data_IF_419606788264
#
_entry.id   IF_419606788264
#
_cell.length_a   1.000
_cell.length_b   1.000
_cell.length_c   1.000
_cell.angle_alpha   90.00
_cell.angle_beta   90.00
_cell.angle_gamma   90.00
#
_symmetry.space_group_name_H-M   'P 1'
#
loop_
_entity.id
_entity.type
_entity.pdbx_description
1 polymer ?
#
# COMPACT_ATOMS: atom_id res chain seq x y z
N UNK A 1 5.78 -6.02 -8.15
CA UNK A 1 5.20 -6.20 -8.71
C UNK A 1 4.56 -7.06 -8.44
N UNK A 2 3.11 -7.98 -9.34
CA UNK A 2 2.28 -8.86 -8.33
C UNK A 2 1.44 -9.06 -10.07
N UNK A 3 0.78 -10.03 -9.65
CA UNK A 3 -0.49 -10.19 -10.74
C UNK A 3 -1.85 -10.57 -10.02
N UNK A 4 -2.49 -10.28 -10.24
CA UNK A 4 -4.25 -9.94 -10.33
C UNK A 4 -5.41 -11.30 -10.64
N UNK A 5 -4.54 -11.59 -11.95
CA UNK A 5 -4.95 -12.65 -12.74
C UNK A 5 -3.51 -13.34 -13.16
N UNK A 6 -4.09 -14.90 -14.52
CA UNK A 6 -3.03 -14.85 -15.37
C UNK A 6 -2.04 -13.55 -16.38
N UNK A 7 -3.38 -13.02 -16.88
CA UNK A 7 -3.29 -11.73 -17.78
C UNK A 7 -3.22 -10.57 -17.46
N UNK A 8 -3.99 -10.17 -16.04
CA UNK A 8 -3.37 -9.21 -15.09
C UNK A 8 -2.76 -8.64 -14.61
N UNK A 9 -1.78 -7.76 -14.75
CA UNK A 9 -0.83 -7.82 -13.84
C UNK A 9 -0.16 -6.40 -13.53
N UNK A 10 0.52 -5.89 -12.42
CA UNK A 10 1.05 -4.31 -12.33
C UNK A 10 2.33 -4.65 -11.68
N UNK A 11 3.50 -3.10 -12.34
CA UNK A 11 4.62 -3.36 -11.69
C UNK A 11 4.33 -1.71 -11.41
N UNK A 12 5.15 -1.38 -10.43
CA UNK A 12 5.73 -0.05 -9.71
C UNK A 12 6.97 0.56 -9.79
N UNK A 13 7.03 1.68 -10.64
CA UNK A 13 8.56 1.58 -10.26
C UNK A 13 8.94 2.93 -10.11
N UNK A 14 9.76 2.90 -8.91
CA UNK A 14 9.70 4.45 -8.30
C UNK A 14 11.24 4.38 -8.64
N UNK A 15 11.61 5.73 -8.98
CA UNK A 15 12.85 6.42 -9.40
C UNK A 15 13.10 8.22 -9.58
N UNK A 16 14.02 8.70 -9.84
CA UNK A 16 14.37 9.92 -10.37
C UNK A 16 14.87 10.49 -8.72
N UNK A 17 15.16 9.91 -7.56
CA UNK A 17 15.47 10.00 -6.29
C UNK A 17 16.32 11.31 -5.99
N UNK A 18 16.01 12.69 -5.77
CA UNK A 18 16.85 13.66 -5.33
C UNK A 18 15.92 13.91 -4.06
N UNK A 19 16.97 14.38 -3.23
CA UNK A 19 16.91 14.93 -1.59
C UNK A 19 15.13 14.66 -1.19
N UNK A 20 14.80 13.04 -1.23
CA UNK A 20 13.95 12.52 -0.66
C UNK A 20 12.42 13.03 -1.61
N UNK A 21 12.76 13.76 -2.68
CA UNK A 21 11.69 13.21 -3.98
C UNK A 21 12.06 11.72 -4.60
N UNK A 22 10.68 11.04 -5.17
CA UNK A 22 10.73 9.90 -5.90
C UNK A 22 9.24 10.22 -6.50
N UNK A 23 9.52 9.65 -7.74
CA UNK A 23 8.86 9.82 -9.18
C UNK A 23 8.38 8.52 -8.84
N UNK A 24 7.00 7.70 -9.07
CA UNK A 24 6.48 6.64 -8.96
C UNK A 24 5.16 6.58 -9.67
N UNK A 25 5.72 5.72 -10.75
CA UNK A 25 4.93 4.94 -12.25
C UNK A 25 4.17 3.93 -12.11
N UNK A 26 3.04 3.83 -12.46
CA UNK A 26 2.18 2.47 -12.43
C UNK A 26 1.94 1.69 -13.77
N UNK A 27 3.14 1.00 -13.83
CA UNK A 27 2.85 0.13 -15.15
C UNK A 27 1.31 -1.31 -15.05
N UNK A 28 0.76 -1.60 -16.32
CA UNK A 28 -0.46 -2.72 -15.64
C UNK A 28 -0.06 -3.67 -17.12
N UNK A 29 0.01 -4.85 -17.12
CA UNK A 29 -0.50 -5.41 -17.96
C UNK A 29 -1.72 -6.58 -18.07
N UNK A 30 -2.34 -6.72 -19.12
CA UNK A 30 -3.38 -7.66 -19.73
C UNK A 30 -3.03 -8.36 -20.32
N UNK A 31 -2.26 -9.11 -20.84
CA UNK A 31 -1.29 -10.42 -21.37
C UNK A 31 -0.34 -11.51 -20.90
N UNK A 32 -0.46 -10.94 -19.79
CA UNK A 32 0.22 -11.91 -18.88
C UNK A 32 1.72 -11.58 -18.66
N UNK A 33 2.30 -10.51 -19.07
CA UNK A 33 3.44 -9.67 -18.86
C UNK A 33 3.79 -9.47 -19.80
N UNK A 34 3.85 -9.66 -21.61
CA UNK A 34 3.95 -9.88 -22.46
C UNK A 34 4.65 -8.27 -23.03
N UNK A 35 3.38 -7.23 -22.62
CA UNK A 35 3.60 -6.12 -22.69
C UNK A 35 3.02 -5.46 -21.56
N UNK A 36 3.34 -3.58 -21.12
CA UNK A 36 3.31 -3.01 -20.36
C UNK A 36 3.20 -1.46 -20.45
N UNK A 37 2.07 -1.08 -19.91
CA UNK A 37 1.64 -0.01 -20.16
C UNK A 37 1.45 1.27 -19.29
N UNK A 38 2.11 2.18 -19.13
CA UNK A 38 2.33 3.02 -18.14
C UNK A 38 0.70 3.82 -18.02
N UNK A 39 0.33 3.71 -16.57
CA UNK A 39 -1.11 3.89 -16.76
C UNK A 39 -1.32 5.50 -15.32
N UNK A 40 -0.23 5.21 -14.40
CA UNK A 40 -0.45 6.31 -13.38
C UNK A 40 0.86 6.86 -13.32
N UNK A 41 0.73 7.95 -12.88
CA UNK A 41 2.09 9.02 -12.87
C UNK A 41 1.40 9.44 -10.98
N UNK A 42 2.30 8.97 -10.15
CA UNK A 42 1.78 9.71 -8.74
C UNK A 42 2.27 10.82 -8.15
N UNK A 43 3.86 11.10 -9.37
CA UNK A 43 4.56 12.50 -9.09
C UNK A 43 3.45 13.54 -8.68
N UNK A 44 2.01 13.46 -9.02
CA UNK A 44 1.04 14.68 -9.27
C UNK A 44 0.29 14.57 -7.80
N UNK A 45 0.67 13.55 -7.17
CA UNK A 45 -0.02 13.19 -6.15
C UNK A 45 0.51 13.02 -4.65
N UNK A 46 2.37 12.95 -4.33
CA UNK A 46 2.99 13.10 -4.05
C UNK A 46 4.58 12.67 -4.05
N UNK A 47 5.33 13.79 -3.48
CA UNK A 47 6.86 13.15 -3.96
C UNK A 47 7.61 11.79 -3.11
N UNK A 48 6.51 11.01 -2.23
CA UNK A 48 7.08 10.69 -0.86
C UNK A 48 7.28 9.49 -1.38
N UNK A 49 8.58 8.87 -0.38
CA UNK A 49 9.13 7.40 -0.98
C UNK A 49 7.64 6.42 -0.81
N UNK A 50 8.23 5.71 -1.77
CA UNK A 50 6.96 4.46 -1.71
C UNK A 50 7.69 3.31 -0.75
N UNK A 51 6.09 2.50 0.29
CA UNK A 51 6.71 1.56 1.18
C UNK A 51 6.41 0.24 0.47
N UNK A 52 4.91 0.28 -0.13
CA UNK A 52 4.33 -1.09 -0.29
C UNK A 52 3.16 -0.52 -1.60
N UNK A 53 2.88 -1.60 -1.73
CA UNK A 53 2.03 -1.57 -3.28
C UNK A 53 1.17 -2.37 -3.76
N UNK A 54 -0.16 -2.51 -3.84
CA UNK A 54 -1.01 -3.98 -4.79
C UNK A 54 -2.08 -3.31 -5.73
N UNK A 55 -2.32 -4.48 -6.20
CA UNK A 55 -3.94 -3.64 -7.15
C UNK A 55 -4.38 -5.18 -6.68
N UNK A 56 -5.89 -5.17 -5.79
CA UNK A 56 -6.83 -5.89 -5.43
C UNK A 56 -7.68 -7.05 -6.74
N UNK A 57 -7.74 -5.50 -8.20
CA UNK A 57 -8.38 -5.89 -9.48
C UNK A 57 -7.29 -5.03 -10.47
N UNK A 58 -8.08 -5.61 -11.46
CA UNK A 58 -7.65 -4.96 -13.06
C UNK A 58 -7.37 -3.20 -12.38
N UNK A 59 -8.15 -2.54 -11.92
CA UNK A 59 -8.72 -1.17 -11.67
C UNK A 59 -8.69 -0.52 -10.25
N UNK A 60 -8.64 -1.44 -9.80
CA UNK A 60 -8.17 -1.15 -8.44
C UNK A 60 -7.03 -1.53 -7.45
N UNK A 61 -6.61 -0.38 -7.18
CA UNK A 61 -4.78 -0.25 -6.65
C UNK A 61 -4.92 0.72 -5.14
N UNK A 62 -3.51 -0.05 -4.80
CA UNK A 62 -3.30 0.63 -3.70
C UNK A 62 -1.25 1.21 -3.39
N UNK A 63 -1.13 2.22 -3.19
CA UNK A 63 -0.19 2.54 -2.82
C UNK A 63 0.40 3.13 -1.37
N UNK A 64 1.02 2.38 -0.72
CA UNK A 64 1.80 3.25 0.85
C UNK A 64 2.74 4.12 0.30
N UNK A 65 3.01 4.84 1.32
CA UNK A 65 3.79 6.07 1.20
C UNK A 65 4.99 5.88 2.73
N UNK A 66 6.05 6.30 3.20
CA UNK A 66 6.79 6.45 3.68
C UNK A 66 6.03 7.80 4.67
N UNK A 67 5.42 7.58 6.04
CA UNK A 67 5.22 8.68 7.31
C UNK A 67 5.69 9.94 7.13
N UNK A 68 4.59 11.64 6.66
CA UNK A 68 4.97 12.65 6.44
C UNK A 68 5.23 13.28 7.94
N UNK A 69 5.74 13.53 8.41
CA UNK A 69 6.37 14.34 9.88
C UNK A 69 5.82 13.63 10.87
N UNK A 70 4.91 14.30 11.63
CA UNK A 70 3.83 14.00 12.80
C UNK A 70 2.95 13.84 12.64
N UNK A 71 2.56 12.81 11.43
CA UNK A 71 1.20 12.25 11.10
C UNK A 71 0.97 11.11 12.09
N UNK A 72 0.39 10.86 13.02
CA UNK A 72 0.06 9.70 13.97
C UNK A 72 -0.53 8.60 13.25
N UNK A 73 -0.59 8.36 11.73
CA UNK A 73 -1.77 7.62 11.24
C UNK A 73 -0.52 6.76 9.78
N UNK A 74 -0.62 6.21 8.95
CA UNK A 74 -0.04 5.68 7.51
C UNK A 74 -0.61 6.50 6.57
N UNK A 75 0.55 6.91 5.80
CA UNK A 75 -0.14 7.62 4.41
C UNK A 75 -0.13 6.51 3.13
N UNK A 76 -1.42 5.89 3.14
CA UNK A 76 -1.90 5.46 1.94
C UNK A 76 -3.11 5.96 0.78
N UNK A 77 -2.67 5.54 -0.36
CA UNK A 77 -3.78 6.20 -1.56
C UNK A 77 -4.26 4.83 -2.06
N UNK A 78 -5.39 5.18 -2.76
CA UNK A 78 -5.93 3.70 -3.58
C UNK A 78 -6.68 4.73 -4.75
N UNK A 79 -6.45 3.94 -5.93
CA UNK A 79 -7.62 3.87 -7.43
C UNK A 79 -8.62 3.11 -7.59
N UNK A 80 -9.29 3.72 -8.43
CA UNK A 80 -10.32 2.53 -8.94
C UNK A 80 -10.27 2.65 -10.56
N UNK A 81 -9.84 3.60 -11.32
CA UNK A 81 -9.45 3.85 -12.65
C UNK A 81 -8.16 3.43 -12.76
N UNK A 82 -7.79 2.72 -12.78
CA UNK A 82 -5.89 2.06 -13.36
C UNK A 82 -4.80 2.86 -12.73
N UNK A 83 -4.95 3.83 -11.82
CA UNK A 83 -3.92 4.24 -11.42
C UNK A 83 -4.18 6.18 -11.76
N UNK A 84 -5.18 6.44 -12.94
CA UNK A 84 -5.22 7.66 -13.28
C UNK A 84 -5.29 8.41 -11.93
N UNK A 85 -6.66 8.21 -11.17
CA UNK A 85 -6.63 9.25 -10.80
C UNK A 85 -6.52 8.62 -8.68
N UNK A 86 -6.12 9.10 -7.68
CA UNK A 86 -5.99 8.23 -6.27
C UNK A 86 -6.55 9.14 -5.37
N UNK A 87 -7.48 8.67 -4.30
CA UNK A 87 -7.74 8.95 -3.38
C UNK A 87 -7.34 8.49 -1.66
N UNK A 88 -7.46 9.33 -0.77
CA UNK A 88 -6.75 8.52 0.54
C UNK A 88 -7.51 7.46 0.99
N UNK A 89 -6.74 6.44 1.77
CA UNK A 89 -7.32 5.37 2.35
C UNK A 89 -7.10 5.82 3.89
N UNK A 90 -9.07 5.47 4.35
CA UNK A 90 -8.78 5.36 6.04
C UNK A 90 -8.56 4.33 6.68
N UNK A 91 -8.22 4.25 7.38
CA UNK A 91 -7.43 3.09 8.31
C UNK A 91 -8.29 3.50 9.43
N UNK A 92 -9.21 2.42 9.93
CA UNK A 92 -10.00 2.47 11.34
C UNK A 92 -8.75 1.78 12.70
N UNK A 93 -7.94 2.54 12.63
CA UNK A 93 -6.69 2.23 13.83
C UNK A 93 -7.80 2.61 15.22
N UNK A 94 -7.54 1.52 16.06
CA UNK A 94 -8.27 2.46 17.52
C UNK A 94 -6.91 3.73 18.07
N UNK A 95 -8.37 4.32 18.78
CA UNK A 95 -7.51 5.50 19.19
C UNK A 95 -6.25 5.10 20.70
N UNK A 96 -6.30 3.85 20.94
CA UNK A 96 -4.97 3.59 21.78
C UNK A 96 -3.80 3.19 20.91
N UNK A 97 -4.09 2.95 19.89
CA UNK A 97 -2.40 3.21 18.93
C UNK A 97 -2.16 3.93 17.97
N UNK A 98 -2.67 5.12 17.77
CA UNK A 98 -2.74 6.55 17.67
C UNK A 98 -1.15 6.70 17.48
N UNK A 99 -0.61 7.10 16.59
CA UNK A 99 0.94 7.11 16.52
C UNK A 99 2.15 5.90 16.81
N UNK A 100 1.55 4.64 16.84
CA UNK A 100 1.82 3.33 16.88
C UNK A 100 2.39 3.01 16.07
N UNK A 101 1.28 2.68 14.91
CA UNK A 101 1.86 2.16 13.85
C UNK A 101 1.31 2.80 12.56
N UNK A 102 2.15 3.17 12.18
CA UNK A 102 2.37 4.65 11.17
C UNK A 102 2.99 3.93 9.89
N UNK A 103 3.44 2.62 9.15
CA UNK A 103 4.13 2.29 8.21
C UNK A 103 3.32 0.91 7.17
N UNK A 104 2.88 0.84 6.68
CA UNK A 104 1.85 0.51 5.69
C UNK A 104 2.42 -0.39 4.39
N UNK A 105 2.63 -1.75 5.02
CA UNK A 105 3.10 -2.84 4.29
C UNK A 105 2.12 -2.64 2.65
N UNK A 106 2.83 -3.72 1.90
CA UNK A 106 2.15 -4.05 0.79
C UNK A 106 1.07 -4.82 1.26
N UNK A 107 -0.20 -4.61 0.78
CA UNK A 107 -1.49 -5.27 1.28
C UNK A 107 -1.39 -6.55 0.10
N UNK A 108 -2.39 -7.56 0.84
CA UNK A 108 -2.05 -8.95 -0.17
C UNK A 108 -3.97 -8.93 0.01
N UNK A 109 -4.26 -9.55 -1.33
CA UNK A 109 -5.35 -10.04 -1.78
C UNK A 109 -5.68 -11.39 -1.96
N UNK A 110 -7.13 -11.99 -1.77
CA UNK A 110 -7.45 -13.07 -2.30
C UNK A 110 -8.53 -12.89 -2.75
N UNK A 111 -9.03 -12.71 -4.33
CA UNK A 111 -10.34 -12.07 -5.05
C UNK A 111 -10.51 -10.62 -3.68
N UNK A 112 -12.25 -10.91 -3.37
CA UNK A 112 -12.06 -9.60 -2.67
C UNK A 112 -11.74 -9.42 -1.81
N UNK A 113 -11.09 -10.43 -0.41
CA UNK A 113 -10.47 -10.58 0.40
C UNK A 113 -9.30 -9.83 0.74
N UNK A 114 -8.68 -9.04 1.61
CA UNK A 114 -7.41 -8.82 1.71
C UNK A 114 -7.07 -8.76 3.28
N UNK A 115 -5.37 -8.55 3.30
CA UNK A 115 -4.97 -8.33 4.50
C UNK A 115 -3.90 -6.90 4.28
N UNK A 116 -3.94 -6.09 5.30
CA UNK A 116 -3.30 -4.55 5.50
C UNK A 116 -2.28 -4.89 6.87
N UNK A 117 -1.13 -5.14 6.95
CA UNK A 117 -0.01 -5.05 7.73
C UNK A 117 0.54 -3.81 8.01
N UNK A 118 0.89 -3.26 9.42
CA UNK A 118 0.66 -1.62 9.58
C UNK A 118 1.99 -1.68 10.65
N UNK A 119 3.56 -1.50 10.46
CA UNK A 119 4.17 -1.43 11.50
C UNK A 119 4.72 -0.07 11.93
N UNK A 120 5.65 -0.19 12.79
CA UNK A 120 5.86 0.91 13.10
C UNK A 120 6.87 2.13 13.25
N UNK A 121 7.49 1.32 11.70
CA UNK A 121 8.93 2.27 10.73
C UNK A 121 9.78 2.22 11.96
N UNK A 122 10.80 3.35 11.51
CA UNK A 122 12.03 2.91 12.18
C UNK A 122 12.24 3.48 13.63
N UNK A 123 11.38 4.03 14.22
CA UNK A 123 11.29 4.41 15.78
C UNK A 123 10.38 3.25 16.83
N UNK A 124 10.21 2.51 16.45
CA UNK A 124 9.14 1.55 17.01
C UNK A 124 9.26 0.92 18.19
N UNK A 125 9.16 1.31 19.35
CA UNK A 125 8.95 0.45 20.52
C UNK A 125 7.97 0.19 21.07
N UNK A 126 6.85 -0.81 20.15
CA UNK A 126 5.48 -0.60 20.97
C UNK A 126 6.36 -2.69 21.05
N UNK A 127 7.02 -3.03 21.51
CA UNK A 127 7.13 -4.75 21.47
C UNK A 127 7.88 -5.02 19.66
N UNK A 128 8.56 -6.16 20.21
CA UNK A 128 9.51 -6.50 19.16
C UNK A 128 8.11 -6.94 17.53
N UNK A 129 8.70 -6.96 16.74
CA UNK A 129 8.21 -7.71 15.59
C UNK A 129 6.45 -7.09 15.63
N UNK A 130 5.66 -6.18 16.24
CA UNK A 130 3.91 -6.18 16.88
C UNK A 130 3.85 -5.01 15.45
N UNK A 131 2.33 -5.83 15.06
CA UNK A 131 1.86 -4.96 13.32
C UNK A 131 0.83 -4.97 13.93
N UNK A 132 -0.18 -3.73 13.08
CA UNK A 132 -1.40 -3.71 13.67
C UNK A 132 -1.67 -4.53 12.66
N UNK A 133 -2.95 -5.39 12.46
CA UNK A 133 -3.39 -5.90 10.94
C UNK A 133 -5.13 -5.81 10.92
N UNK A 134 -5.20 -5.30 9.77
CA UNK A 134 -6.46 -5.03 8.93
C UNK A 134 -7.07 -5.94 7.90
N UNK A 135 -8.34 -5.86 7.74
CA UNK A 135 -8.79 -6.68 6.85
C UNK A 135 -10.03 -5.83 5.95
N UNK A 136 -10.33 -6.55 4.98
CA UNK A 136 -11.16 -6.29 4.13
C UNK A 136 -11.86 -7.28 3.09
N UNK A 137 -13.23 -7.08 2.96
CA UNK A 137 -13.91 -8.12 2.05
C UNK A 137 -14.45 -7.42 0.79
N UNK A 138 -14.12 -6.10 0.11
CA UNK A 138 -14.40 -5.16 -0.55
C UNK A 138 -13.41 -5.17 -1.63
N UNK A 139 -12.36 -6.09 -1.51
CA UNK A 139 -11.53 -5.28 -2.53
C UNK A 139 -10.72 -3.91 -2.44
N UNK A 140 -10.49 -4.08 -0.69
CA UNK A 140 -9.92 -3.17 -0.08
C UNK A 140 -10.16 -1.76 -0.03
N UNK A 141 -11.64 -1.35 -0.70
CA UNK A 141 -12.54 -0.22 -0.58
C UNK A 141 -13.18 0.37 0.79
N UNK A 142 -13.04 -0.82 2.11
CA UNK A 142 -13.16 -0.58 3.20
C UNK A 142 -12.32 -1.66 3.74
N UNK A 143 -11.85 -0.88 5.32
CA UNK A 143 -11.03 -1.85 6.28
C UNK A 143 -11.24 -2.00 7.33
N UNK A 144 -11.61 -2.94 7.99
CA UNK A 144 -11.52 -3.32 9.54
C UNK A 144 -10.41 -3.38 10.45
N UNK A 145 -9.92 -2.52 11.54
CA UNK A 145 -8.97 -3.08 12.56
C UNK A 145 -9.44 -4.95 12.74
N UNK A 146 -8.21 -5.26 13.11
CA UNK A 146 -8.51 -6.76 13.98
C UNK A 146 -7.99 -7.25 14.76
N UNK A 147 -7.11 -7.01 14.54
CA UNK A 147 -5.96 -7.16 15.91
C UNK A 147 -4.52 -6.87 15.76
N UNK A 148 -4.14 -6.60 16.79
CA UNK A 148 -2.32 -6.88 16.82
C UNK A 148 -1.30 -8.02 16.80
N UNK A 149 -0.75 -8.06 15.73
CA UNK A 149 0.20 -9.77 15.54
C UNK A 149 1.59 -9.21 15.74
N UNK A 150 2.25 -10.69 15.63
CA UNK A 150 3.56 -10.44 16.03
C UNK A 150 3.97 -11.09 14.59
N UNK A 151 4.17 -10.39 13.37
CA UNK A 151 5.64 -11.23 12.46
C UNK A 151 6.57 -11.40 13.46
N UNK A 152 6.96 -13.28 13.93
CA UNK A 152 7.75 -13.86 13.93
C UNK A 152 8.29 -14.60 12.61
N UNK A 153 9.01 -13.41 12.44
CA UNK A 153 10.54 -14.13 11.60
C UNK A 153 9.82 -15.10 9.92
N UNK A 154 9.51 -13.88 9.30
CA UNK A 154 9.32 -14.53 7.89
C UNK A 154 10.90 -14.81 7.21
N UNK A 155 10.79 -16.49 6.80
CA UNK A 155 12.10 -16.87 6.18
C UNK A 155 12.21 -15.82 5.07
#
# INVERSE_FOLDING_TARGET
>A
MGFTSEDNGYVIVAGDRAMRFEMTYVFLTNDGGKSWQQVGDTSKITNMLVNGAAFSTDKIGFISFISAGNIPYPTMKYTENKGETWQDVKLPLPKDYEGIFLRALSPKFEGASGELLVDQGENGDYGKGKVARFLTKDYGLTWVFDDIVTIDDVE
#
